data_IF_463040234435
#
_entry.id   IF_463040234435
#
_cell.length_a   1.000
_cell.length_b   1.000
_cell.length_c   1.000
_cell.angle_alpha   90.00
_cell.angle_beta   90.00
_cell.angle_gamma   90.00
#
_symmetry.space_group_name_H-M   'P 1'
#
loop_
_entity.id
_entity.type
_entity.pdbx_description
1 polymer ?
#
# COMPACT_ATOMS: atom_id res chain seq x y z
N UNK A 1 -22.43 -16.92 -20.00
CA UNK A 1 -20.86 -17.54 -19.54
C UNK A 1 -20.72 -17.05 -18.45
N UNK A 2 -20.86 -17.79 -16.89
CA UNK A 2 -20.94 -17.21 -15.77
C UNK A 2 -19.66 -17.49 -15.48
N UNK A 3 -18.20 -16.91 -15.18
CA UNK A 3 -17.54 -17.10 -14.74
C UNK A 3 -17.17 -16.41 -13.29
N UNK A 4 -17.72 -17.33 -12.46
CA UNK A 4 -17.22 -18.08 -10.81
C UNK A 4 -15.68 -17.93 -10.92
N UNK A 5 -15.19 -16.07 -10.68
CA UNK A 5 -13.76 -16.91 -10.62
C UNK A 5 -13.69 -16.14 -9.35
N UNK A 6 -14.11 -15.73 -8.21
CA UNK A 6 -13.32 -14.58 -7.36
C UNK A 6 -14.34 -15.60 -6.02
N UNK A 7 -13.35 -17.33 -5.85
CA UNK A 7 -14.14 -17.12 -4.32
C UNK A 7 -12.59 -16.61 -2.97
N UNK A 8 -12.42 -15.38 -2.84
CA UNK A 8 -12.10 -14.86 -1.97
C UNK A 8 -12.29 -13.90 -1.49
N UNK A 9 -12.13 -13.47 -0.14
CA UNK A 9 -13.22 -12.35 0.26
C UNK A 9 -12.01 -10.96 0.66
N UNK A 10 -12.84 -10.12 -0.42
CA UNK A 10 -12.14 -8.68 -0.50
C UNK A 10 -10.88 -8.36 0.84
N UNK A 11 -11.58 -8.54 1.69
CA UNK A 11 -10.49 -8.95 3.37
C UNK A 11 -9.58 -9.54 3.32
N UNK A 12 -9.58 -10.77 3.05
CA UNK A 12 -8.25 -12.42 3.41
C UNK A 12 -7.60 -11.16 2.67
N UNK A 13 -7.50 -10.97 0.98
CA UNK A 13 -6.54 -10.34 -0.15
C UNK A 13 -5.84 -8.83 0.86
N UNK A 14 -6.66 -8.27 1.11
CA UNK A 14 -5.81 -7.06 1.86
C UNK A 14 -5.22 -7.33 2.97
N UNK A 15 -5.64 -8.58 3.92
CA UNK A 15 -5.29 -8.99 5.23
C UNK A 15 -3.60 -9.55 5.02
N UNK A 16 -3.91 -10.43 3.86
CA UNK A 16 -2.41 -10.62 3.51
C UNK A 16 -1.48 -9.68 3.01
N UNK A 17 -1.92 -8.85 1.98
CA UNK A 17 -1.26 -7.55 2.04
C UNK A 17 -0.49 -6.73 3.19
N UNK A 18 -1.43 -6.82 3.98
CA UNK A 18 -1.20 -6.07 5.55
C UNK A 18 0.06 -7.36 5.82
N UNK A 19 -0.23 -8.13 6.28
CA UNK A 19 1.00 -8.70 6.41
C UNK A 19 2.59 -9.00 5.55
N UNK A 20 2.28 -8.78 4.28
CA UNK A 20 3.35 -8.98 3.57
C UNK A 20 3.96 -7.67 3.82
N UNK A 21 3.12 -6.63 3.78
CA UNK A 21 4.47 -5.02 3.91
C UNK A 21 4.86 -4.94 5.24
N UNK A 22 4.17 -5.90 6.02
CA UNK A 22 4.99 -5.88 7.82
C UNK A 22 5.72 -6.41 7.28
N UNK A 23 5.70 -7.68 7.29
CA UNK A 23 7.20 -8.55 6.81
C UNK A 23 8.32 -8.07 5.77
N UNK A 24 7.54 -7.84 5.03
CA UNK A 24 9.11 -7.02 4.06
C UNK A 24 9.56 -6.18 4.43
N UNK A 25 8.68 -5.18 5.17
CA UNK A 25 9.53 -3.63 6.21
C UNK A 25 10.55 -4.53 6.94
N UNK A 26 10.19 -5.22 7.83
CA UNK A 26 11.01 -5.78 9.03
C UNK A 26 12.06 -6.68 8.64
N UNK A 27 12.07 -7.58 7.54
CA UNK A 27 12.91 -8.71 7.15
C UNK A 27 13.39 -8.80 5.96
N UNK A 28 13.51 -7.50 5.14
CA UNK A 28 13.58 -7.42 3.29
C UNK A 28 14.39 -5.84 3.58
N UNK A 29 14.82 -5.29 4.46
CA UNK A 29 15.17 -3.89 4.27
C UNK A 29 15.90 -3.09 2.91
N UNK A 30 16.65 -4.11 2.65
CA UNK A 30 17.69 -4.40 0.78
C UNK A 30 16.53 -3.97 -0.08
N UNK A 31 15.29 -5.08 -0.19
CA UNK A 31 14.55 -5.40 -0.84
C UNK A 31 13.72 -4.34 -1.24
N UNK A 32 13.43 -3.26 0.00
CA UNK A 32 12.69 -2.44 0.52
C UNK A 32 12.92 -0.93 -0.34
N UNK A 33 14.47 -0.65 -0.04
CA UNK A 33 15.29 0.34 -0.09
C UNK A 33 15.33 0.00 -1.99
N UNK A 34 15.71 -0.84 -2.63
CA UNK A 34 15.67 -1.03 -3.83
C UNK A 34 14.30 -1.07 -4.56
N UNK A 35 12.88 -1.30 -4.39
CA UNK A 35 12.30 -0.75 -4.48
C UNK A 35 11.58 0.62 -4.43
N UNK A 36 12.03 1.05 -3.35
CA UNK A 36 12.01 2.79 -2.85
C UNK A 36 12.69 3.20 -4.39
N UNK A 37 13.87 2.87 -4.41
CA UNK A 37 14.69 3.70 -5.71
C UNK A 37 13.81 3.52 -7.06
N UNK A 38 13.30 2.12 -7.84
CA UNK A 38 12.45 2.31 -8.71
C UNK A 38 10.72 3.13 -8.55
N UNK A 39 10.99 3.36 -7.61
CA UNK A 39 9.07 3.84 -7.40
C UNK A 39 9.26 5.18 -7.95
N UNK A 40 8.12 5.39 -8.79
CA UNK A 40 7.96 7.12 -9.41
C UNK A 40 6.57 7.21 -8.77
N UNK A 41 6.34 8.78 -8.69
CA UNK A 41 5.28 9.79 -8.72
C UNK A 41 5.18 9.95 -6.86
N UNK A 42 4.25 10.37 -6.49
CA UNK A 42 4.01 10.83 -5.04
C UNK A 42 2.78 10.38 -4.37
N UNK A 43 3.04 10.56 -3.12
CA UNK A 43 1.50 10.30 -2.71
C UNK A 43 0.17 11.67 -2.15
N UNK A 44 -0.69 11.30 -2.91
CA UNK A 44 -1.86 12.24 -2.99
C UNK A 44 -2.73 12.84 -1.67
N UNK A 45 -2.03 12.16 -0.48
CA UNK A 45 -2.71 12.38 0.84
C UNK A 45 -4.31 11.57 0.97
N UNK A 46 -4.60 10.86 -0.19
CA UNK A 46 -5.99 10.74 -0.49
C UNK A 46 -6.42 9.49 1.02
N UNK A 47 -6.10 9.34 1.83
CA UNK A 47 -6.38 8.13 2.63
C UNK A 47 -7.08 7.26 2.25
N UNK A 48 -6.63 6.69 1.03
CA UNK A 48 -7.27 5.31 0.56
C UNK A 48 -6.16 4.55 1.19
N UNK A 49 -4.47 4.47 1.72
CA UNK A 49 -3.77 3.64 2.29
C UNK A 49 -4.22 3.20 3.44
N UNK A 50 -4.74 4.41 4.22
CA UNK A 50 -5.02 4.58 5.60
C UNK A 50 -5.88 3.54 6.21
N UNK A 51 -7.14 3.07 5.05
CA UNK A 51 -8.32 2.88 4.94
C UNK A 51 -8.45 1.52 4.75
N UNK A 52 -7.34 0.82 3.83
CA UNK A 52 -7.63 -0.35 3.29
C UNK A 52 -7.91 -1.62 4.06
N UNK A 53 -7.84 -2.08 5.61
CA UNK A 53 -8.61 -2.88 6.12
C UNK A 53 -9.16 -2.73 7.31
N UNK A 54 -8.55 -1.42 7.62
CA UNK A 54 -9.48 -0.77 8.94
C UNK A 54 -9.24 0.67 9.05
N UNK A 55 -9.74 1.25 9.31
CA UNK A 55 -10.14 2.85 9.81
C UNK A 55 -8.11 3.24 10.33
N UNK A 56 -7.00 3.58 9.72
CA UNK A 56 -5.94 4.08 10.41
C UNK A 56 -6.28 5.16 11.98
N UNK A 57 -5.66 4.89 13.13
CA UNK A 57 -6.23 5.47 14.76
C UNK A 57 -5.13 7.36 14.23
N UNK A 58 -4.42 7.31 13.38
CA UNK A 58 -3.70 8.60 13.03
C UNK A 58 -4.51 9.33 12.04
N UNK A 59 -5.53 9.02 11.29
CA UNK A 59 -6.08 9.31 10.57
C UNK A 59 -7.43 10.11 10.97
N UNK A 60 -7.39 11.89 10.79
CA UNK A 60 -8.42 12.36 11.39
C UNK A 60 -9.85 12.69 10.35
N UNK A 61 -10.58 13.63 11.01
CA UNK A 61 -12.00 13.43 10.24
C UNK A 61 -12.23 13.94 9.06
N UNK A 62 -11.12 14.96 8.96
CA UNK A 62 -10.66 15.24 7.38
C UNK A 62 -9.84 14.28 6.33
N UNK A 63 -9.63 13.24 6.63
CA UNK A 63 -8.78 12.40 5.84
C UNK A 63 -7.25 12.76 5.81
N UNK A 64 -6.93 13.22 6.59
CA UNK A 64 -5.46 13.43 6.93
C UNK A 64 -4.75 13.19 8.03
N UNK A 65 -3.46 12.29 7.59
CA UNK A 65 -2.57 11.66 8.39
C UNK A 65 -2.07 12.43 9.37
N UNK A 66 -1.97 12.29 10.45
CA UNK A 66 -1.68 13.49 11.64
C UNK A 66 -0.29 13.04 11.45
N UNK A 67 0.48 12.02 11.73
CA UNK A 67 1.73 11.42 11.40
C UNK A 67 2.72 11.41 10.13
N UNK A 68 2.32 12.25 8.90
CA UNK A 68 2.27 11.62 7.81
C UNK A 68 4.15 12.72 7.60
N UNK A 69 4.23 13.86 8.32
CA UNK A 69 5.60 14.20 8.16
C UNK A 69 6.13 14.64 9.91
N UNK A 70 5.93 13.47 10.43
CA UNK A 70 6.48 13.32 11.88
C UNK A 70 7.46 11.53 11.88
N UNK A 71 8.55 12.09 12.99
CA UNK A 71 9.23 10.64 13.03
C UNK A 71 8.41 9.61 13.40
N UNK A 72 7.26 9.85 13.98
CA UNK A 72 6.75 8.55 14.78
C UNK A 72 6.15 7.81 13.30
N UNK A 73 5.88 8.10 12.35
CA UNK A 73 5.62 7.52 11.38
C UNK A 73 6.01 6.07 10.94
N UNK A 74 4.87 4.98 11.01
CA UNK A 74 5.45 3.87 11.33
C UNK A 74 6.39 3.67 9.58
N UNK A 75 7.73 2.62 9.88
CA UNK A 75 8.20 2.27 8.92
C UNK A 75 7.14 2.10 7.60
N UNK A 76 6.39 0.86 7.93
CA UNK A 76 5.04 0.59 6.76
C UNK A 76 4.44 0.95 6.43
N UNK A 77 4.58 2.39 6.68
CA UNK A 77 3.19 3.56 6.55
C UNK A 77 4.34 5.14 5.41
N UNK A 78 5.26 4.40 5.96
CA UNK A 78 6.75 5.72 5.28
C UNK A 78 7.02 4.65 4.09
N UNK A 79 7.19 3.83 4.16
CA UNK A 79 7.66 2.84 3.01
C UNK A 79 6.77 2.33 2.62
N UNK A 80 5.81 2.97 2.51
CA UNK A 80 4.23 2.50 1.18
C UNK A 80 4.23 3.46 -0.02
N UNK A 81 3.52 3.02 -0.71
CA UNK A 81 3.74 1.27 -1.27
C UNK A 81 5.38 1.09 -1.49
N UNK A 82 5.25 -0.21 -1.32
CA UNK A 82 6.52 -0.99 -1.30
C UNK A 82 6.61 -1.65 -2.88
N UNK A 83 5.70 -2.45 -3.09
CA UNK A 83 5.81 -2.75 -4.45
C UNK A 83 4.11 -2.20 -4.93
N UNK A 84 4.25 -3.07 -6.77
CA UNK A 84 3.13 -2.76 -7.24
C UNK A 84 1.92 -3.89 -6.77
N UNK A 85 1.78 -4.32 -5.88
CA UNK A 85 0.78 -5.51 -4.98
C UNK A 85 0.60 -4.49 -4.03
N UNK A 86 0.67 -3.41 -3.39
CA UNK A 86 0.50 -2.45 -2.62
C UNK A 86 -0.95 -1.81 -3.23
N UNK A 87 -0.10 -1.46 -4.34
CA UNK A 87 -1.04 -0.54 -5.44
C UNK A 87 -2.19 -0.89 -5.87
N UNK A 88 -2.06 -2.38 -6.41
CA UNK A 88 -3.55 -2.70 -6.42
C UNK A 88 -4.46 -3.20 -4.63
N UNK A 89 -3.84 -3.45 -3.35
CA UNK A 89 -4.36 -3.77 -2.35
C UNK A 89 -5.12 -1.83 -2.14
N UNK A 90 -4.61 -0.84 -3.25
CA UNK A 90 -5.37 0.26 -2.63
C UNK A 90 -6.81 0.35 -3.93
N UNK A 91 -6.57 -0.06 -4.97
CA UNK A 91 -7.31 0.23 -5.97
C UNK A 91 -8.38 -1.32 -5.47
N UNK A 92 -8.43 -2.12 -5.24
CA UNK A 92 -9.04 -2.96 -4.40
C UNK A 92 -10.00 -2.69 -3.07
N UNK A 93 -9.13 -1.97 -2.01
CA UNK A 93 -9.86 -1.37 -1.19
C UNK A 93 -11.21 -0.31 -1.64
N UNK A 94 -10.25 0.64 -2.22
CA UNK A 94 -11.30 2.10 -2.53
C UNK A 94 -11.39 2.33 -3.65
N UNK A 95 -11.13 1.57 -4.87
CA UNK A 95 -11.15 1.55 -6.30
C UNK A 95 -10.85 2.99 -6.68
N UNK A 96 -9.42 3.63 -6.05
CA UNK A 96 -8.80 4.87 -6.51
C UNK A 96 -7.52 4.21 -6.67
N UNK A 97 -7.03 5.29 -7.77
CA UNK A 97 -5.84 5.12 -8.35
C UNK A 97 -4.77 5.21 -7.47
N UNK A 98 -3.39 5.09 -7.68
CA UNK A 98 -2.19 5.61 -6.40
C UNK A 98 -1.83 6.22 -7.15
N UNK A 99 -0.85 7.49 -6.79
CA UNK A 99 -0.54 8.28 -7.15
C UNK A 99 1.13 7.91 -7.30
N UNK A 100 2.04 6.45 -6.83
CA UNK A 100 2.75 6.32 -6.91
C UNK A 100 2.66 5.03 -8.18
N UNK A 101 3.84 5.20 -9.15
CA UNK A 101 3.46 3.52 -10.04
C UNK A 101 5.32 3.32 -9.82
N UNK A 102 5.59 1.65 -10.04
CA UNK A 102 6.56 0.95 -10.30
C UNK A 102 6.58 1.10 -12.22
N UNK A 103 7.83 1.14 -12.52
CA UNK A 103 8.48 0.98 -13.93
C UNK A 103 8.83 -0.81 -13.49
N UNK A 104 7.57 -1.76 -14.48
CA UNK A 104 7.85 -2.93 -14.98
C UNK A 104 9.21 -2.97 -15.31
N UNK A 105 10.37 -2.94 -14.65
CA UNK A 105 11.76 -2.86 -15.27
C UNK A 105 11.33 -4.27 -16.31
N UNK A 106 11.55 -4.06 -17.81
CA UNK A 106 11.67 -5.25 -18.86
C UNK A 106 12.69 -6.35 -18.23
N UNK A 107 12.40 -7.23 -17.74
CA UNK A 107 12.97 -8.83 -17.80
C UNK A 107 12.94 -8.89 -18.90
N UNK A 108 14.80 -8.73 -19.64
CA UNK A 108 14.97 -9.46 -20.21
C UNK A 108 15.92 -10.36 -20.39
#
# INVERSE_FOLDING_TARGET
MKLHFWRDHPRAILLRGKLRRFFTVRFRPGFTQAQIGTRGGHCLQCAACCKIIFRCPWLDGDNRCRVYYSKIRPLVCAHFPINGHDITDVAISSGRQCGYSFDQGNSR
#
